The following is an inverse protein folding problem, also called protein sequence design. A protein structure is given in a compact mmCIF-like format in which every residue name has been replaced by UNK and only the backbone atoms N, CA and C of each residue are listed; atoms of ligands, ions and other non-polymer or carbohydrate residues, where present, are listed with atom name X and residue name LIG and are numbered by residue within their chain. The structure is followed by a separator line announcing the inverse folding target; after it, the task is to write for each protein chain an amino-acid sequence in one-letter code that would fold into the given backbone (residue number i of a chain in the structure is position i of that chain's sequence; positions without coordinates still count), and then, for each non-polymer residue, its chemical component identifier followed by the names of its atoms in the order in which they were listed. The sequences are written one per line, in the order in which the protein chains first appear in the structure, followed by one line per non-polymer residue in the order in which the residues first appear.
data_IF_995630862758
#
_entry.id   IF_995630862758
#
_cell.length_a   1.000
_cell.length_b   1.000
_cell.length_c   1.000
_cell.angle_alpha   90.00
_cell.angle_beta   90.00
_cell.angle_gamma   90.00
#
_symmetry.space_group_name_H-M   'P 1'
#
loop_
_entity.id
_entity.type
_entity.pdbx_description
1 polymer ?
#
# COMPACT_ATOMS: atom_id res chain seq x y z
N UNK A 1 -7.82 -0.72 16.78
CA UNK A 1 -8.76 -0.91 15.30
C UNK A 1 -8.95 -2.18 15.18
N UNK A 2 -10.70 -2.75 15.24
CA UNK A 2 -11.10 -3.96 14.88
C UNK A 2 -9.92 -4.05 13.74
N UNK A 3 -8.91 -5.58 13.21
CA UNK A 3 -8.74 -5.66 11.65
C UNK A 3 -9.25 -6.46 10.97
N UNK A 4 -10.73 -5.97 10.25
CA UNK A 4 -10.77 -6.76 9.56
C UNK A 4 -9.92 -7.84 8.56
N UNK A 5 -10.13 -8.87 7.94
CA UNK A 5 -9.47 -9.78 6.98
C UNK A 5 -8.88 -9.28 5.75
N UNK A 6 -10.32 -8.73 5.26
CA UNK A 6 -10.16 -7.40 3.89
C UNK A 6 -10.05 -6.42 3.84
N UNK A 7 -9.11 -5.61 3.45
CA UNK A 7 -9.20 -4.20 3.27
C UNK A 7 -11.01 -3.22 3.08
N UNK A 8 -11.67 -2.38 3.99
CA UNK A 8 -12.80 -2.24 3.54
C UNK A 8 -12.98 -1.60 1.95
N UNK A 9 -11.72 -0.68 1.23
CA UNK A 9 -12.04 -0.55 0.16
C UNK A 9 -12.00 -1.89 -0.92
N UNK A 10 -12.07 -3.04 -0.53
CA UNK A 10 -12.07 -4.32 -1.77
C UNK A 10 -13.93 -4.46 -0.97
N UNK A 11 -14.54 -4.39 -0.07
CA UNK A 11 -15.77 -4.61 -0.11
C UNK A 11 -16.56 -4.10 -1.33
N UNK A 12 -16.49 -3.44 -1.40
CA UNK A 12 -17.55 -2.86 -3.00
C UNK A 12 -16.97 -3.70 -4.46
N UNK A 13 -16.51 -4.15 -4.33
CA UNK A 13 -15.80 -4.64 -5.93
C UNK A 13 -16.14 -6.41 -5.37
N UNK A 14 -15.85 -6.91 -4.29
CA UNK A 14 -16.16 -8.07 -3.72
C UNK A 14 -17.75 -8.10 -4.07
N UNK A 15 -18.42 -7.23 -3.73
CA UNK A 15 -20.06 -7.45 -3.47
C UNK A 15 -20.38 -7.26 -4.89
N UNK A 16 -20.02 -6.37 -6.33
CA UNK A 16 -20.27 -6.84 -7.44
C UNK A 16 -19.57 -7.79 -8.15
N UNK A 17 -18.83 -8.36 -7.64
CA UNK A 17 -18.18 -9.25 -8.79
C UNK A 17 -18.79 -10.60 -8.06
N UNK A 18 -19.37 -10.86 -7.01
CA UNK A 18 -19.78 -12.10 -6.09
C UNK A 18 -21.39 -12.27 -7.01
N UNK A 19 -21.79 -10.73 -6.95
CA UNK A 19 -23.12 -10.58 -7.74
C UNK A 19 -23.03 -11.29 -9.20
N UNK A 20 -22.50 -10.67 -9.70
CA UNK A 20 -22.01 -11.11 -11.36
C UNK A 20 -21.55 -12.81 -11.15
N UNK A 21 -20.65 -12.98 -10.89
CA UNK A 21 -19.92 -14.61 -10.41
C UNK A 21 -21.82 -14.89 -10.37
N UNK A 22 -22.46 -15.13 -9.38
CA UNK A 22 -24.03 -15.86 -9.19
C UNK A 22 -24.82 -16.12 -10.60
N UNK A 23 -25.55 -14.57 -10.73
CA UNK A 23 -25.87 -14.22 -12.09
C UNK A 23 -25.54 -15.32 -13.18
N UNK A 24 -24.23 -14.86 -13.39
CA UNK A 24 -23.51 -15.82 -15.07
C UNK A 24 -23.95 -17.10 -14.47
N UNK A 25 -23.53 -17.68 -13.23
CA UNK A 25 -23.58 -19.05 -13.19
C UNK A 25 -25.04 -19.65 -12.83
N UNK A 26 -25.75 -18.63 -13.11
CA UNK A 26 -27.24 -19.39 -13.05
C UNK A 26 -27.71 -19.21 -14.98
N UNK A 27 -27.08 -17.97 -15.49
CA UNK A 27 -27.92 -18.01 -16.80
C UNK A 27 -26.44 -18.85 -17.83
N UNK A 28 -25.48 -18.94 -17.53
CA UNK A 28 -24.10 -19.12 -18.26
C UNK A 28 -23.14 -19.67 -17.95
N UNK A 29 -23.59 -20.89 -17.25
CA UNK A 29 -22.32 -21.70 -16.30
C UNK A 29 -21.20 -22.16 -16.48
N UNK A 30 -20.61 -21.95 -17.92
CA UNK A 30 -19.29 -21.73 -17.90
C UNK A 30 -18.95 -20.63 -18.09
N UNK A 31 -19.46 -19.37 -18.51
CA UNK A 31 -18.81 -17.83 -18.07
C UNK A 31 -19.24 -17.65 -16.88
N UNK A 32 -19.31 -18.22 -15.85
CA UNK A 32 -19.03 -17.89 -14.60
C UNK A 32 -17.36 -17.70 -14.03
N UNK A 33 -16.57 -18.79 -15.04
CA UNK A 33 -15.31 -18.85 -14.47
C UNK A 33 -14.89 -17.57 -14.11
N UNK A 34 -14.73 -17.06 -15.33
CA UNK A 34 -13.85 -15.70 -15.40
C UNK A 34 -14.43 -14.67 -14.23
N UNK A 35 -15.77 -13.87 -13.84
CA UNK A 35 -15.94 -13.32 -12.97
C UNK A 35 -15.91 -13.83 -11.21
N UNK A 36 -15.89 -15.51 -11.33
CA UNK A 36 -15.02 -16.00 -10.21
C UNK A 36 -13.54 -15.81 -9.67
N UNK A 37 -12.97 -16.14 -11.22
CA UNK A 37 -11.62 -15.96 -10.67
C UNK A 37 -11.11 -14.38 -9.88
N UNK A 38 -12.00 -13.31 -10.95
CA UNK A 38 -11.84 -12.17 -10.58
C UNK A 38 -12.02 -11.29 -8.93
N UNK A 39 -13.74 -12.43 -8.81
CA UNK A 39 -13.73 -12.57 -7.11
C UNK A 39 -12.81 -12.99 -6.18
N UNK A 40 -12.29 -13.96 -6.64
CA UNK A 40 -11.19 -14.34 -5.63
C UNK A 40 -10.04 -13.80 -5.65
N UNK A 41 -8.93 -13.21 -7.11
CA UNK A 41 -8.17 -12.37 -6.40
C UNK A 41 -8.39 -11.02 -6.36
N UNK A 42 -9.51 -10.63 -6.36
CA UNK A 42 -9.92 -9.08 -5.41
C UNK A 42 -9.80 -9.11 -3.75
N UNK A 43 -10.78 -10.49 -3.53
CA UNK A 43 -10.34 -10.74 -2.21
C UNK A 43 -8.84 -11.00 -1.96
N UNK A 44 -7.76 -11.91 -2.57
CA UNK A 44 -6.65 -11.69 -2.45
C UNK A 44 -6.02 -10.91 -2.89
N UNK A 45 -5.76 -9.76 -3.26
CA UNK A 45 -5.67 -8.76 -3.68
C UNK A 45 -5.84 -7.76 -2.06
N UNK A 46 -7.37 -7.42 -1.73
CA UNK A 46 -7.60 -6.78 -0.43
C UNK A 46 -7.31 -7.38 0.61
N UNK A 47 -7.01 -8.61 0.76
CA UNK A 47 -6.36 -9.52 1.83
C UNK A 47 -5.65 -8.59 3.18
N UNK A 48 -5.74 -8.25 4.23
CA UNK A 48 -5.29 -7.74 5.48
C UNK A 48 -4.86 -8.93 6.13
N UNK A 49 -3.54 -9.74 6.67
CA UNK A 49 -3.36 -10.80 6.87
C UNK A 49 -2.69 -9.97 8.66
N UNK A 50 -2.38 -10.59 9.79
CA UNK A 50 -2.06 -10.12 10.87
C UNK A 50 -0.59 -10.11 10.71
N UNK A 51 -0.19 -9.22 11.17
CA UNK A 51 1.49 -9.09 10.93
C UNK A 51 2.06 -8.71 12.18
N UNK A 52 3.13 -9.99 13.17
CA UNK A 52 3.51 -9.50 14.71
C UNK A 52 4.41 -8.66 14.45
N UNK A 53 4.48 -7.78 15.32
CA UNK A 53 5.86 -6.72 15.46
C UNK A 53 6.43 -7.68 16.06
N UNK A 54 7.91 -7.77 15.72
CA UNK A 54 9.03 -8.26 16.76
C UNK A 54 9.24 -7.29 18.38
N UNK A 55 9.35 -8.32 19.29
CA UNK A 55 9.24 -7.77 21.19
C UNK A 55 10.23 -7.06 20.84
N UNK A 56 11.52 -6.63 19.80
CA UNK A 56 12.44 -5.52 19.97
C UNK A 56 12.25 -4.28 19.92
N UNK A 57 12.75 -3.63 21.29
CA UNK A 57 12.23 -1.86 21.93
C UNK A 57 13.58 -1.43 20.50
N UNK A 58 12.89 -0.06 20.28
CA UNK A 58 13.75 0.57 19.09
C UNK A 58 14.05 -0.05 17.63
N UNK A 59 13.35 -0.56 17.26
CA UNK A 59 13.52 -1.04 15.99
C UNK A 59 12.43 -0.41 14.63
N UNK A 60 12.66 0.24 13.55
CA UNK A 60 12.16 0.65 13.02
C UNK A 60 11.75 -1.02 11.84
N UNK A 61 10.42 -1.10 11.72
CA UNK A 61 9.84 -2.04 10.49
C UNK A 61 9.70 -1.97 9.37
N UNK A 62 9.71 -2.74 8.36
CA UNK A 62 9.35 -2.73 7.16
C UNK A 62 7.95 -2.15 7.03
N UNK A 63 7.57 -0.81 6.65
CA UNK A 63 6.15 -0.66 6.29
C UNK A 63 4.98 -1.28 5.29
N UNK A 64 5.62 -2.06 4.70
CA UNK A 64 4.85 -2.69 3.51
C UNK A 64 5.67 -4.25 3.28
N UNK A 65 5.04 -4.93 2.69
CA UNK A 65 5.58 -5.88 2.06
C UNK A 65 5.99 -6.13 0.82
N UNK A 66 6.91 -6.60 0.72
CA UNK A 66 7.94 -6.42 -0.55
C UNK A 66 8.85 -6.40 -0.92
N UNK A 67 9.81 -6.66 -2.01
CA UNK A 67 11.31 -6.49 -1.70
C UNK A 67 11.99 -4.72 -2.29
N UNK A 68 13.00 -5.18 -1.41
CA UNK A 68 13.85 -4.07 -1.29
C UNK A 68 14.83 -3.84 -2.86
N UNK A 69 14.67 -2.80 -3.50
CA UNK A 69 14.78 -2.43 -4.56
C UNK A 69 16.19 -1.75 -4.70
N UNK A 70 15.99 -0.46 -3.43
CA UNK A 70 17.49 0.50 -3.70
C UNK A 70 17.22 0.59 -2.09
N UNK A 71 18.75 1.12 -1.47
CA UNK A 71 19.06 2.12 -0.30
C UNK A 71 20.22 2.79 -0.76
N UNK A 72 19.80 4.29 -0.68
CA UNK A 72 20.84 5.05 -0.71
C UNK A 72 20.31 6.40 0.34
N UNK A 73 21.04 7.03 0.25
CA UNK A 73 21.70 8.18 1.05
C UNK A 73 21.32 9.40 0.44
N UNK A 74 20.08 10.16 0.76
CA UNK A 74 19.51 11.48 -0.18
C UNK A 74 19.36 12.36 0.91
N UNK A 75 19.33 13.67 0.69
CA UNK A 75 18.79 14.98 1.14
C UNK A 75 17.49 14.62 0.62
N UNK A 76 16.47 15.04 2.00
CA UNK A 76 15.17 14.92 2.41
C UNK A 76 14.89 16.08 2.69
N UNK A 77 14.35 16.76 1.23
CA UNK A 77 13.94 18.13 1.50
C UNK A 77 12.61 18.62 2.00
N UNK A 78 11.59 17.57 2.06
CA UNK A 78 9.90 17.88 2.17
C UNK A 78 9.94 18.29 3.66
N UNK A 79 10.10 17.11 4.28
CA UNK A 79 9.98 17.01 5.74
C UNK A 79 11.19 17.07 6.73
N UNK A 80 12.08 16.07 6.56
CA UNK A 80 12.74 16.18 7.32
C UNK A 80 14.11 17.26 7.17
N UNK A 81 14.34 17.72 5.94
CA UNK A 81 15.33 18.76 5.65
C UNK A 81 16.41 18.71 6.30
N UNK A 82 16.67 16.91 6.04
CA UNK A 82 18.33 16.61 6.46
C UNK A 82 18.82 15.34 5.73
N UNK A 83 20.09 15.21 5.75
CA UNK A 83 20.51 13.62 4.89
C UNK A 83 19.70 12.76 5.65
N UNK A 84 18.97 11.40 4.34
CA UNK A 84 18.81 10.63 5.08
C UNK A 84 18.65 9.47 4.42
N UNK A 85 18.70 7.94 5.29
CA UNK A 85 18.95 6.62 4.43
C UNK A 85 17.35 6.17 3.58
N UNK A 86 17.34 6.30 2.36
CA UNK A 86 16.07 5.75 1.53
C UNK A 86 16.08 4.61 1.44
N UNK A 87 15.06 3.66 1.90
CA UNK A 87 14.69 2.39 1.43
C UNK A 87 13.52 2.28 0.51
N UNK A 88 13.32 1.91 -0.68
CA UNK A 88 12.59 1.58 -1.56
C UNK A 88 12.53 0.39 -1.79
N UNK A 89 10.73 -0.05 -1.29
CA UNK A 89 10.03 -1.39 -1.39
C UNK A 89 9.01 -1.13 -2.45
N UNK A 90 9.50 -2.47 -3.37
CA UNK A 90 8.46 -2.78 -4.50
C UNK A 90 7.61 -3.50 -3.87
N UNK A 91 6.08 -3.53 -4.60
CA UNK A 91 5.04 -4.07 -3.91
C UNK A 91 4.55 -4.90 -5.53
N UNK A 92 4.48 -6.06 -5.93
CA UNK A 92 4.14 -6.88 -7.27
C UNK A 92 2.62 -6.93 -6.75
N UNK A 93 1.90 -7.20 -7.53
CA UNK A 93 -0.04 -7.54 -7.46
C UNK A 93 0.08 -8.28 -6.90
N UNK A 94 0.96 -9.31 -6.47
CA UNK A 94 0.93 -10.74 -5.44
C UNK A 94 0.99 -10.51 -3.65
N UNK A 95 2.07 -9.31 -3.46
CA UNK A 95 2.07 -8.89 -2.49
C UNK A 95 0.61 -8.20 -1.55
N UNK A 96 0.86 -7.62 -0.36
CA UNK A 96 -0.31 -7.09 0.40
C UNK A 96 -0.32 -5.43 0.05
N UNK A 97 -1.19 -4.87 -0.49
CA UNK A 97 -1.14 -3.54 -0.53
C UNK A 97 -1.34 -2.74 0.78
N UNK A 98 -1.58 -3.15 1.73
CA UNK A 98 -1.88 -2.23 3.05
C UNK A 98 -0.18 -2.56 3.73
N UNK A 99 -0.15 -0.81 3.88
CA UNK A 99 1.02 0.02 4.47
C UNK A 99 0.81 0.15 5.87
N UNK A 100 1.20 0.01 6.93
CA UNK A 100 1.68 -0.10 8.51
C UNK A 100 2.29 0.83 9.10
N UNK A 101 2.32 1.63 10.05
CA UNK A 101 3.38 2.56 10.81
C UNK A 101 4.50 1.63 10.97
N UNK A 102 5.65 1.43 10.44
CA UNK A 102 7.18 1.44 10.64
C UNK A 102 7.44 1.65 12.40
N UNK A 103 7.00 2.36 12.96
CA UNK A 103 7.70 2.50 14.55
C UNK A 103 6.17 3.40 14.77
N UNK A 104 6.82 3.43 16.40
CA UNK A 104 5.76 4.19 17.13
C UNK A 104 5.57 6.11 17.00
N UNK A 105 4.83 6.54 17.24
CA UNK A 105 4.79 8.05 16.66
C UNK A 105 3.94 8.73 16.52
N UNK A 106 3.77 10.21 16.18
CA UNK A 106 2.83 10.82 15.82
C UNK A 106 3.32 11.60 14.66
N UNK A 107 1.94 11.62 14.01
CA UNK A 107 1.88 12.22 12.43
C UNK A 107 1.69 13.39 12.64
N UNK A 108 2.37 13.79 12.21
CA UNK A 108 2.32 16.04 12.05
C UNK A 108 2.97 16.09 10.43
N UNK A 109 2.68 15.39 9.65
CA UNK A 109 2.54 15.55 8.40
C UNK A 109 2.34 14.76 7.17
N UNK A 110 1.18 15.40 6.20
CA UNK A 110 0.51 14.57 5.24
C UNK A 110 0.53 15.25 4.34
N UNK A 111 0.87 14.90 3.08
CA UNK A 111 0.80 15.64 1.47
C UNK A 111 0.77 14.65 0.67
N UNK A 112 -0.39 14.91 0.07
CA UNK A 112 -1.07 14.24 -1.21
C UNK A 112 -0.03 15.28 -2.33
N UNK A 113 0.46 14.49 -3.46
CA UNK A 113 0.98 14.97 -4.61
C UNK A 113 0.23 14.51 -5.41
N UNK A 114 -0.40 14.80 -6.59
CA UNK A 114 -0.89 14.41 -7.61
C UNK A 114 0.34 13.81 -8.98
N UNK A 115 0.06 13.08 -9.65
CA UNK A 115 1.00 12.63 -10.23
C UNK A 115 0.07 11.57 -11.37
N UNK A 116 1.46 11.18 -12.12
CA UNK A 116 0.63 9.88 -13.15
C UNK A 116 0.68 8.71 -12.82
N UNK A 117 0.39 7.32 -13.45
CA UNK A 117 0.01 6.09 -13.04
C UNK A 117 0.97 5.35 -13.71
N UNK A 118 2.41 5.23 -13.90
CA UNK A 118 2.86 4.49 -14.88
C UNK A 118 3.48 3.31 -13.94
N UNK A 119 4.06 2.71 -14.77
CA UNK A 119 4.30 1.21 -14.27
C UNK A 119 5.54 1.14 -13.30
N UNK A 120 5.01 0.89 -11.65
CA UNK A 120 6.22 0.92 -10.37
C UNK A 120 7.45 0.84 -10.47
N UNK A 121 7.70 -0.17 -11.97
CA UNK A 121 9.19 -0.85 -12.06
C UNK A 121 9.76 0.53 -13.02
N UNK A 122 9.54 1.69 -13.60
CA UNK A 122 10.19 2.42 -13.92
C UNK A 122 11.28 2.96 -13.07
N UNK A 123 12.24 3.57 -13.16
CA UNK A 123 13.53 4.56 -12.93
C UNK A 123 12.61 5.26 -12.35
N UNK A 124 11.90 6.17 -13.26
CA UNK A 124 11.26 7.73 -12.84
C UNK A 124 9.86 7.53 -11.88
N UNK A 125 9.45 6.44 -11.95
CA UNK A 125 8.23 6.23 -11.43
C UNK A 125 7.54 7.14 -9.72
N UNK A 126 9.13 6.54 -8.80
CA UNK A 126 9.17 7.29 -7.49
C UNK A 126 8.90 8.85 -7.98
N UNK A 127 9.17 9.26 -8.65
CA UNK A 127 9.05 10.56 -9.01
C UNK A 127 8.19 11.49 -9.54
N UNK A 128 7.53 11.05 -10.78
CA UNK A 128 6.35 11.11 -11.69
C UNK A 128 4.67 10.54 -10.94
N UNK A 129 5.02 9.50 -10.66
CA UNK A 129 2.85 8.97 -9.93
C UNK A 129 2.91 10.00 -8.92
N UNK A 130 1.25 9.54 -8.59
CA UNK A 130 0.86 10.31 -7.31
C UNK A 130 0.85 9.25 -5.94
N UNK A 131 1.59 9.75 -5.12
CA UNK A 131 2.25 10.24 -4.26
C UNK A 131 1.70 10.66 -2.94
N UNK A 132 1.83 9.78 -1.75
CA UNK A 132 1.37 10.63 -0.28
C UNK A 132 2.45 10.47 0.46
N UNK A 133 2.86 11.40 1.02
CA UNK A 133 3.78 11.99 2.29
C UNK A 133 3.11 11.71 3.60
N UNK A 134 3.94 10.77 4.49
CA UNK A 134 3.33 10.79 5.71
C UNK A 134 4.55 11.14 6.68
N UNK A 135 4.47 11.95 7.30
CA UNK A 135 6.02 12.11 8.24
C UNK A 135 5.46 11.73 9.63
N UNK A 136 6.06 11.14 10.83
CA UNK A 136 6.13 11.05 11.65
C UNK A 136 7.12 11.47 12.17
N UNK A 137 6.87 11.73 13.51
CA UNK A 137 7.83 12.00 14.69
C UNK A 137 7.72 11.36 16.19
N UNK A 138 9.09 10.66 15.59
CA UNK A 138 9.27 9.65 16.59
C UNK A 138 10.37 10.35 17.90
N UNK A 139 10.46 9.58 18.85
CA UNK A 139 11.89 10.00 20.33
C UNK A 139 12.99 9.65 19.35
N UNK A 140 13.13 9.27 18.11
CA UNK A 140 14.53 9.10 17.73
C UNK A 140 14.70 10.14 16.77
N UNK A 141 13.62 10.84 15.93
CA UNK A 141 14.01 11.49 15.01
C UNK A 141 12.50 11.54 14.35
N UNK A 142 13.09 12.03 13.04
CA UNK A 142 11.73 12.28 11.72
C UNK A 142 11.72 11.07 11.06
N UNK A 143 10.76 9.69 10.74
CA UNK A 143 10.63 9.34 9.68
C UNK A 143 9.81 9.80 8.14
N UNK A 144 9.46 9.53 7.01
CA UNK A 144 8.71 9.95 6.39
C UNK A 144 9.28 8.68 5.14
N UNK A 145 7.35 8.43 5.67
CA UNK A 145 7.08 6.88 4.46
C UNK A 145 6.13 7.61 3.08
N UNK A 146 6.79 7.31 2.24
CA UNK A 146 6.14 7.88 0.66
C UNK A 146 5.37 6.76 0.00
N UNK A 147 4.20 6.86 -0.17
CA UNK A 147 3.27 5.95 -0.97
C UNK A 147 3.24 6.38 -2.30
N UNK A 148 3.37 5.23 -3.26
CA UNK A 148 3.59 5.83 -4.45
C UNK A 148 2.51 4.82 -5.67
N UNK A 149 1.94 5.46 -6.11
CA UNK A 149 0.88 4.79 -7.14
C UNK A 149 1.32 3.93 -7.82
N UNK A 150 0.66 3.11 -8.75
CA UNK A 150 1.15 2.32 -9.89
C UNK A 150 0.12 2.13 -10.76
N UNK A 151 0.77 1.71 -11.53
CA UNK A 151 -0.12 1.31 -13.20
C UNK A 151 -1.26 0.47 -12.55
N UNK A 152 -1.57 -0.33 -11.72
CA UNK A 152 -2.31 -1.16 -11.46
C UNK A 152 -3.45 0.03 -10.28
N UNK A 153 -2.54 -0.41 -8.92
CA UNK A 153 -3.16 0.16 -8.08
C UNK A 153 -2.75 1.89 -7.69
N UNK A 154 -4.12 2.32 -8.64
CA UNK A 154 -3.79 3.97 -8.73
C UNK A 154 -4.17 4.76 -7.67
N UNK A 155 -4.71 4.03 -6.40
CA UNK A 155 -5.34 5.03 -5.59
C UNK A 155 -4.92 4.71 -4.11
N UNK A 156 -4.54 5.85 -3.39
CA UNK A 156 -4.05 5.56 -2.26
C UNK A 156 -5.05 5.89 -1.15
N UNK A 157 -5.32 5.26 -0.48
CA UNK A 157 -6.00 5.57 1.12
C UNK A 157 -4.96 5.87 2.24
N UNK A 158 -4.97 6.95 2.57
CA UNK A 158 -4.52 7.33 3.81
C UNK A 158 -5.46 6.95 5.23
N UNK A 159 -5.49 6.93 6.45
CA UNK A 159 -6.21 6.33 7.71
C UNK A 159 -5.84 7.15 8.66
N UNK A 160 -4.53 7.82 8.23
CA UNK A 160 -3.51 8.60 9.90
C UNK A 160 -4.70 9.87 9.55
N UNK A 161 -4.60 10.68 10.81
CA UNK A 161 -4.97 11.57 11.12
C UNK A 161 -3.67 12.36 11.92
#
# INVERSE_FOLDING_TARGET
MKQYPVAKEGWPFLAVLGAISIITYQMFYMWAILPTILFLFTGYFFRNPFRAVPATENIIVAPADGVIINIEEQYEGIYMEEDAIKISIFLSLFNVHINRSPCEGTVDFIQRVPGKFVVANRKDAGTINSRNYLGLKTPWGKVLVVQITGFIARRIVCWAE
#
